data_IF_968265450277
#
_entry.id   IF_968265450277
#
_cell.length_a   1.000
_cell.length_b   1.000
_cell.length_c   1.000
_cell.angle_alpha   90.00
_cell.angle_beta   90.00
_cell.angle_gamma   90.00
#
_symmetry.space_group_name_H-M   'P 1'
#
loop_
_entity.id
_entity.type
_entity.pdbx_description
1 polymer ?
#
# COMPACT_ATOMS: atom_id res chain seq x y z
N UNK A 1 9.98 -7.21 -14.50
CA UNK A 1 8.96 -7.00 -13.28
C UNK A 1 8.75 -7.16 -11.80
N UNK A 2 10.02 -6.41 -11.24
CA UNK A 2 10.81 -6.47 -10.09
C UNK A 2 9.38 -6.15 -9.11
N UNK A 3 8.24 -6.13 -9.06
CA UNK A 3 7.26 -6.10 -8.76
C UNK A 3 6.60 -7.75 -8.08
N UNK A 4 6.97 -8.40 -9.47
CA UNK A 4 6.39 -9.69 -8.62
C UNK A 4 7.33 -10.80 -9.10
N UNK A 5 8.71 -10.26 -8.56
CA UNK A 5 10.03 -11.19 -8.05
C UNK A 5 9.54 -11.70 -6.46
N UNK A 6 10.06 -12.80 -6.73
CA UNK A 6 9.09 -13.57 -5.48
C UNK A 6 11.12 -14.17 -4.93
N UNK A 7 11.05 -14.30 -3.28
CA UNK A 7 11.90 -15.04 -2.94
C UNK A 7 12.04 -16.47 -2.60
N UNK A 8 13.02 -17.21 -1.91
CA UNK A 8 13.06 -18.60 -1.86
C UNK A 8 11.17 -19.12 -0.57
N UNK A 9 11.48 -18.23 -0.12
CA UNK A 9 9.72 -18.65 0.69
C UNK A 9 8.41 -17.88 0.00
N UNK A 10 8.76 -17.36 -1.10
CA UNK A 10 7.53 -17.08 -2.34
C UNK A 10 7.00 -15.26 -1.29
N UNK A 11 7.59 -14.62 -0.56
CA UNK A 11 7.39 -13.65 -0.38
C UNK A 11 7.60 -12.46 -1.79
N UNK A 12 7.32 -11.43 -1.86
CA UNK A 12 7.38 -10.12 -2.98
C UNK A 12 8.30 -8.75 -2.09
N UNK A 13 9.56 -9.44 -2.26
CA UNK A 13 11.04 -8.70 -1.35
C UNK A 13 10.53 -7.31 -1.56
N UNK A 14 10.58 -6.55 -2.86
CA UNK A 14 10.09 -5.25 -3.71
C UNK A 14 9.44 -4.77 -2.97
N UNK A 15 7.61 -5.26 -3.40
CA UNK A 15 6.59 -4.62 -3.17
C UNK A 15 6.81 -4.62 -1.36
N UNK A 16 7.27 -5.46 -0.65
CA UNK A 16 7.57 -5.35 1.11
C UNK A 16 7.91 -4.39 1.31
N UNK A 17 9.25 -3.95 1.03
CA UNK A 17 10.21 -2.46 1.38
C UNK A 17 9.16 -1.31 0.47
N UNK A 18 8.52 -1.46 -0.03
CA UNK A 18 7.77 0.10 -1.22
C UNK A 18 6.46 -0.10 0.15
N UNK A 19 5.84 -0.94 0.33
CA UNK A 19 4.58 -1.20 1.26
C UNK A 19 5.38 -0.83 2.55
N UNK A 20 6.73 -0.94 3.23
CA UNK A 20 6.91 -0.82 4.72
C UNK A 20 7.21 1.40 4.37
N UNK A 21 8.00 1.59 3.21
CA UNK A 21 8.11 3.18 3.05
C UNK A 21 6.81 3.70 3.19
N UNK A 22 5.77 3.29 2.37
CA UNK A 22 4.32 3.41 2.27
C UNK A 22 3.77 3.82 3.46
N UNK A 23 3.38 2.87 4.03
CA UNK A 23 2.45 3.26 5.53
C UNK A 23 3.16 4.07 6.25
N UNK A 24 4.91 4.32 6.62
CA UNK A 24 5.02 5.28 7.45
C UNK A 24 4.94 6.78 6.78
N UNK A 25 4.55 6.72 5.52
CA UNK A 25 5.08 8.16 4.82
C UNK A 25 3.33 8.69 4.55
N UNK A 26 2.66 7.34 5.00
CA UNK A 26 0.68 7.78 4.94
C UNK A 26 0.30 8.44 6.27
N UNK A 27 1.28 7.97 6.66
CA UNK A 27 1.20 9.00 8.96
C UNK A 27 1.20 10.57 8.42
N UNK A 28 2.64 10.57 7.98
CA UNK A 28 3.71 11.95 8.22
C UNK A 28 2.37 12.63 7.05
N UNK A 29 1.96 12.13 5.63
CA UNK A 29 1.62 13.41 4.96
C UNK A 29 -0.63 13.42 5.82
N UNK A 30 -0.88 12.26 6.60
CA UNK A 30 -2.13 12.75 7.23
C UNK A 30 -1.31 13.72 8.17
N UNK A 31 -0.45 13.38 8.72
CA UNK A 31 -0.74 14.88 9.60
C UNK A 31 -0.24 16.37 9.50
N UNK A 32 0.72 15.94 8.06
CA UNK A 32 0.99 17.47 7.39
C UNK A 32 -0.75 17.93 7.28
N UNK A 33 -1.29 17.08 6.75
CA UNK A 33 -2.62 17.87 5.95
C UNK A 33 -3.80 17.91 6.86
N UNK A 34 -3.45 17.55 8.24
CA UNK A 34 -4.32 17.87 9.68
C UNK A 34 -3.90 19.45 10.00
N UNK A 35 -3.09 19.95 9.73
CA UNK A 35 -2.55 20.98 9.90
C UNK A 35 -3.75 22.24 9.68
N UNK A 36 -3.70 23.37 10.24
CA UNK A 36 -4.94 24.07 9.63
C UNK A 36 -4.47 24.88 8.45
N UNK A 37 -2.76 24.83 8.75
CA UNK A 37 -1.89 25.89 7.42
C UNK A 37 -2.14 25.09 6.00
N UNK A 38 -2.85 23.60 5.93
CA UNK A 38 -2.99 22.91 5.18
C UNK A 38 -4.42 22.82 4.68
N UNK A 39 -5.90 23.11 5.10
CA UNK A 39 -6.52 22.98 5.51
C UNK A 39 -7.53 21.74 6.44
N UNK A 40 -6.47 21.73 6.88
CA UNK A 40 -7.19 20.52 8.13
C UNK A 40 -8.08 20.70 9.03
N UNK A 41 -7.99 20.42 10.09
CA UNK A 41 -8.92 20.46 11.35
C UNK A 41 -7.91 20.67 12.51
N UNK A 42 -6.62 21.21 12.26
CA UNK A 42 -5.19 21.79 13.49
C UNK A 42 -5.41 20.87 14.17
N UNK A 43 -5.37 20.02 14.63
CA UNK A 43 -5.29 18.91 15.15
C UNK A 43 -3.80 17.91 15.55
N UNK A 44 -3.23 17.44 16.08
CA UNK A 44 -1.95 16.48 16.49
C UNK A 44 -2.49 15.24 16.89
N UNK A 45 -1.91 14.34 16.54
CA UNK A 45 -2.10 12.80 16.20
C UNK A 45 -2.31 12.42 17.39
N UNK A 46 -1.19 12.38 17.72
CA UNK A 46 -1.28 11.91 19.78
C UNK A 46 -1.93 12.31 20.63
N UNK A 47 -2.90 13.49 20.32
CA UNK A 47 -3.44 13.85 21.68
C UNK A 47 -1.94 15.10 22.35
N UNK A 48 -2.66 15.47 23.48
CA UNK A 48 -2.16 16.20 24.63
C UNK A 48 -2.35 15.56 26.13
N UNK A 49 -1.87 16.19 27.18
CA UNK A 49 -3.13 16.26 28.54
C UNK A 49 -4.24 16.66 28.34
N UNK A 50 -5.17 16.28 28.62
CA UNK A 50 -6.72 16.62 28.57
C UNK A 50 -7.19 16.69 27.29
N UNK A 51 -6.46 16.62 26.07
CA UNK A 51 -6.79 16.24 24.95
C UNK A 51 -6.96 15.07 24.31
N UNK A 52 -8.16 14.45 23.44
CA UNK A 52 -8.20 13.36 23.07
C UNK A 52 -6.78 12.92 21.82
N UNK A 53 -6.40 11.97 21.72
CA UNK A 53 -5.80 11.76 20.42
C UNK A 53 -6.49 11.54 19.50
N UNK A 54 -6.14 11.45 18.20
CA UNK A 54 -6.53 11.74 16.83
C UNK A 54 -7.36 10.46 16.04
N UNK A 55 -8.34 9.77 15.90
CA UNK A 55 -8.73 8.47 15.48
C UNK A 55 -7.94 8.20 14.04
N UNK A 56 -7.43 7.41 13.84
CA UNK A 56 -7.04 6.65 12.40
C UNK A 56 -7.74 5.25 11.83
N UNK A 57 -8.54 5.41 10.38
CA UNK A 57 -8.60 4.20 10.50
C UNK A 57 -7.81 3.76 9.46
N UNK A 58 -7.74 2.52 9.52
CA UNK A 58 -6.57 1.88 8.20
C UNK A 58 -7.45 1.15 7.85
N UNK A 59 -7.49 0.61 6.39
CA UNK A 59 -8.22 -0.49 5.72
C UNK A 59 -7.04 -1.35 4.98
N UNK A 60 -7.19 -2.77 5.51
CA UNK A 60 -6.16 -3.14 5.37
C UNK A 60 -5.02 -3.59 6.33
N UNK A 61 -4.86 -5.06 6.48
CA UNK A 61 -3.76 -5.28 7.68
C UNK A 61 -2.44 -6.41 7.06
N UNK A 62 -2.10 -5.71 5.85
CA UNK A 62 -1.49 -6.42 5.35
C UNK A 62 -0.05 -5.49 5.72
N UNK A 63 1.05 -5.30 4.74
CA UNK A 63 2.67 -4.81 5.17
C UNK A 63 2.50 -3.29 5.65
N UNK A 64 1.60 -2.77 3.98
CA UNK A 64 1.56 -1.23 4.25
C UNK A 64 0.60 -0.96 5.75
N UNK A 65 -0.46 -1.38 5.66
CA UNK A 65 -1.17 -1.25 6.60
C UNK A 65 -0.73 -1.38 8.38
N UNK A 66 0.49 -2.28 8.41
CA UNK A 66 1.01 -2.75 9.52
C UNK A 66 2.07 -1.48 9.84
N UNK A 67 2.84 -0.69 8.60
CA UNK A 67 3.70 0.48 9.07
C UNK A 67 3.18 1.40 9.31
N UNK A 68 1.64 1.68 8.46
CA UNK A 68 0.37 3.05 9.40
C UNK A 68 0.18 2.61 10.64
N UNK A 69 -0.33 1.97 11.33
CA UNK A 69 -0.48 1.12 12.48
C UNK A 69 0.69 1.42 13.47
N UNK A 70 1.63 1.38 13.06
CA UNK A 70 2.89 1.20 13.59
C UNK A 70 3.84 2.85 13.93
N UNK A 71 3.61 3.72 13.01
CA UNK A 71 3.68 4.98 12.80
C UNK A 71 2.57 5.75 13.70
N UNK A 72 1.28 5.37 13.46
CA UNK A 72 0.45 6.61 13.85
C UNK A 72 0.19 6.39 15.64
N UNK A 73 0.48 4.84 16.13
CA UNK A 73 0.84 4.58 17.61
C UNK A 73 2.20 4.90 17.88
N UNK A 74 3.14 4.96 17.47
CA UNK A 74 4.21 5.50 17.92
C UNK A 74 3.91 7.26 17.82
N UNK A 75 3.00 8.08 17.06
CA UNK A 75 2.86 9.07 17.73
C UNK A 75 1.61 9.19 18.48
N UNK A 76 1.03 8.59 19.30
CA UNK A 76 0.05 8.52 20.03
C UNK A 76 -1.28 8.31 19.70
N UNK A 77 -1.36 8.24 18.41
CA UNK A 77 -2.81 7.92 17.94
C UNK A 77 -3.62 6.89 18.32
N UNK A 78 -4.58 7.12 18.02
CA UNK A 78 -5.83 5.84 18.32
C UNK A 78 -5.90 5.19 17.19
N UNK A 79 -5.79 4.34 16.96
CA UNK A 79 -5.63 3.27 15.61
C UNK A 79 -7.21 2.19 15.67
N UNK A 80 -7.84 1.91 14.68
CA UNK A 80 -8.76 0.82 14.19
C UNK A 80 -8.45 0.59 12.54
N UNK A 81 -8.08 -1.07 12.55
CA UNK A 81 -8.18 -1.70 11.53
C UNK A 81 -9.01 -2.97 10.72
N UNK A 82 -9.33 -2.36 9.70
CA UNK A 82 -10.12 -3.43 8.85
C UNK A 82 -9.67 -4.12 7.78
N UNK A 83 -9.95 -5.93 7.83
CA UNK A 83 -9.47 -6.42 6.83
C UNK A 83 -10.34 -7.22 6.45
N UNK A 84 -10.75 -7.88 5.26
CA UNK A 84 -11.19 -9.04 4.98
C UNK A 84 -11.34 -10.19 5.72
N UNK A 85 -9.43 -10.28 6.33
CA UNK A 85 -8.69 -11.74 6.59
C UNK A 85 -8.90 -11.50 7.61
N UNK A 86 -9.48 -12.42 8.98
CA UNK A 86 -9.57 -12.16 10.51
C UNK A 86 -7.99 -12.78 10.87
N UNK A 87 -7.47 -13.80 9.88
CA UNK A 87 -5.46 -14.27 10.55
C UNK A 87 -4.73 -12.69 10.14
N UNK A 88 -4.93 -11.83 9.00
CA UNK A 88 -4.14 -10.71 8.76
C UNK A 88 -4.05 -9.98 10.13
N UNK A 89 -5.90 -9.81 10.31
CA UNK A 89 -6.05 -9.17 12.00
C UNK A 89 -5.41 -9.78 13.03
N UNK A 90 -5.21 -10.92 13.09
CA UNK A 90 -4.66 -11.43 14.21
C UNK A 90 -3.51 -11.67 14.70
N UNK A 91 -2.77 -11.61 13.07
CA UNK A 91 -1.01 -11.68 13.10
C UNK A 91 -0.89 -10.08 12.97
N UNK A 92 -1.73 -9.02 12.64
CA UNK A 92 -1.63 -8.15 13.03
C UNK A 92 -0.88 -7.60 14.48
N UNK A 93 -1.94 -8.00 15.63
CA UNK A 93 -1.94 -7.99 16.69
C UNK A 93 -1.05 -7.86 17.62
N UNK A 94 -0.40 -9.57 17.02
CA UNK A 94 0.85 -9.96 17.41
C UNK A 94 2.32 -9.06 17.05
N UNK A 95 2.33 -8.98 16.14
CA UNK A 95 3.28 -8.17 15.88
C UNK A 95 3.76 -6.40 16.25
N UNK A 96 2.29 -6.19 16.41
CA UNK A 96 2.05 -4.67 16.91
C UNK A 96 2.39 -4.54 18.46
N UNK A 97 2.51 -5.97 18.93
CA UNK A 97 2.90 -5.94 20.44
C UNK A 97 1.73 -5.57 21.72
N UNK A 98 0.87 -5.05 20.94
CA UNK A 98 -0.89 -4.31 21.57
C UNK A 98 -1.40 -4.50 21.16
N UNK A 99 -2.53 -4.84 21.87
CA UNK A 99 -4.11 -4.86 21.26
C UNK A 99 -4.71 -3.39 20.75
N UNK A 100 -5.02 -3.44 18.88
CA UNK A 100 -5.68 -2.72 18.82
C UNK A 100 -6.83 -2.78 18.03
N UNK A 101 -7.98 -1.95 18.38
CA UNK A 101 -9.50 -1.93 17.82
C UNK A 101 -9.50 -2.72 16.14
N UNK A 102 -9.54 -4.08 16.04
CA UNK A 102 -9.56 -4.75 14.68
C UNK A 102 -11.04 -5.16 14.29
N UNK A 103 -11.34 -4.87 13.09
CA UNK A 103 -12.80 -5.87 12.68
C UNK A 103 -12.77 -5.81 11.23
N UNK A 104 -12.98 -6.83 10.72
CA UNK A 104 -13.77 -7.72 9.52
C UNK A 104 -14.72 -6.65 8.57
N UNK A 105 -14.87 -6.12 7.75
CA UNK A 105 -15.94 -5.16 6.65
C UNK A 105 -17.30 -5.41 7.33
N UNK A 106 -17.68 -4.95 8.25
CA UNK A 106 -18.43 -5.24 8.44
C UNK A 106 -19.59 -3.42 8.55
N UNK A 107 -20.51 -3.28 7.63
CA UNK A 107 -20.75 -2.08 7.47
C UNK A 107 -21.20 -0.73 8.56
N UNK A 108 -22.04 -1.35 9.57
CA UNK A 108 -22.44 -0.86 10.58
C UNK A 108 -21.02 -0.33 11.45
N UNK A 109 -19.95 -1.70 11.69
CA UNK A 109 -19.34 -1.18 12.39
C UNK A 109 -18.00 -0.21 11.66
N UNK A 110 -17.86 0.10 10.53
CA UNK A 110 -17.05 0.68 9.44
C UNK A 110 -17.76 2.20 9.80
N UNK A 111 -18.78 2.01 9.36
CA UNK A 111 -19.88 3.31 9.43
C UNK A 111 -19.47 4.21 10.61
N UNK A 112 -19.22 3.71 12.07
CA UNK A 112 -19.10 4.39 12.98
C UNK A 112 -17.92 4.72 13.17
N UNK A 113 -16.83 3.73 13.18
CA UNK A 113 -15.34 4.06 12.75
C UNK A 113 -15.01 5.34 11.76
N UNK A 114 -15.99 5.27 10.61
CA UNK A 114 -15.59 6.35 9.48
C UNK A 114 -16.10 7.53 10.37
N UNK A 115 -17.15 7.78 11.26
CA UNK A 115 -18.11 9.41 11.28
C UNK A 115 -16.55 9.68 12.52
N UNK A 116 -16.75 9.14 12.93
CA UNK A 116 -14.98 9.06 14.50
C UNK A 116 -14.15 9.25 13.89
N UNK A 117 -13.55 9.20 12.87
CA UNK A 117 -12.12 9.28 12.12
C UNK A 117 -11.54 10.65 11.75
N UNK A 118 -10.37 10.95 12.28
CA UNK A 118 -9.76 12.03 11.73
C UNK A 118 -8.93 11.93 10.65
N UNK A 119 -8.73 10.24 9.89
CA UNK A 119 -7.64 9.95 9.25
C UNK A 119 -8.34 8.78 8.48
N UNK A 120 -8.08 8.54 7.70
CA UNK A 120 -8.55 7.39 6.88
C UNK A 120 -7.29 6.90 5.67
N UNK A 121 -7.01 5.54 6.20
CA UNK A 121 -5.52 5.01 5.26
C UNK A 121 -6.15 3.93 4.57
N UNK A 122 -6.02 4.26 3.06
CA UNK A 122 -6.09 3.28 2.09
C UNK A 122 -4.69 2.32 1.79
N UNK A 123 -5.55 1.45 2.38
CA UNK A 123 -4.11 0.31 2.47
C UNK A 123 -3.90 -1.15 1.69
N UNK A 124 -5.35 -1.07 1.28
CA UNK A 124 -5.54 -2.34 0.77
C UNK A 124 -4.96 -2.84 -0.96
N UNK A 125 -5.08 -3.66 -1.29
CA UNK A 125 -4.14 -4.52 -2.25
C UNK A 125 -5.74 -4.20 -3.00
N UNK A 126 -6.00 -4.18 -4.41
CA UNK A 126 -7.33 -3.91 -5.01
C UNK A 126 -7.24 -4.96 -5.64
N UNK A 127 -8.54 -6.12 -5.93
CA UNK A 127 -8.53 -7.22 -6.85
C UNK A 127 -8.44 -6.99 -8.15
N UNK A 128 -8.36 -8.10 -9.19
CA UNK A 128 -8.21 -8.10 -10.02
C UNK A 128 -9.61 -8.16 -10.88
N UNK A 129 -10.60 -8.15 -9.87
CA UNK A 129 -12.39 -8.42 -10.16
C UNK A 129 -12.86 -7.12 -10.84
N UNK A 130 -12.30 -5.92 -10.38
CA UNK A 130 -13.12 -4.53 -10.57
C UNK A 130 -13.91 -3.79 -9.72
N UNK A 131 -14.35 -4.76 -8.50
CA UNK A 131 -14.79 -4.31 -7.52
C UNK A 131 -13.71 -3.81 -6.53
N UNK A 132 -13.20 -2.60 -6.70
CA UNK A 132 -11.84 -2.24 -5.96
C UNK A 132 -12.20 -1.37 -4.51
N UNK A 133 -13.73 -1.02 -4.60
CA UNK A 133 -14.71 0.06 -3.72
C UNK A 133 -14.79 -0.67 -2.48
N UNK A 134 -14.50 -0.16 -1.34
CA UNK A 134 -14.16 -0.73 0.19
C UNK A 134 -14.85 0.75 1.14
N UNK A 135 -15.02 1.76 0.51
CA UNK A 135 -15.90 2.54 1.30
C UNK A 135 -16.46 3.63 0.28
N UNK A 136 -17.46 3.38 0.11
CA UNK A 136 -18.79 4.77 -0.95
C UNK A 136 -18.58 5.51 -0.55
N UNK A 137 -18.56 6.53 -1.17
CA UNK A 137 -19.07 8.14 -1.08
C UNK A 137 -20.09 8.60 -0.05
N UNK A 138 -21.07 8.04 -0.01
CA UNK A 138 -22.30 7.66 1.38
C UNK A 138 -21.25 7.99 2.52
N UNK A 139 -20.51 7.06 2.70
CA UNK A 139 -19.79 6.90 4.31
C UNK A 139 -18.78 7.88 4.16
N UNK A 140 -18.10 8.37 3.20
CA UNK A 140 -17.05 9.71 3.19
C UNK A 140 -17.80 10.80 4.09
N UNK A 141 -19.03 10.62 3.45
CA UNK A 141 -20.02 11.95 3.57
C UNK A 141 -19.84 11.87 5.66
N UNK A 142 -19.76 10.29 5.71
CA UNK A 142 -20.05 10.41 7.57
C UNK A 142 -19.03 11.00 8.01
N UNK A 143 -17.89 11.16 7.73
CA UNK A 143 -16.63 11.79 8.16
C UNK A 143 -16.58 13.26 8.41
N UNK A 144 -16.02 13.89 9.43
CA UNK A 144 -15.38 14.73 9.88
C UNK A 144 -15.00 15.75 8.82
N UNK A 145 -15.71 17.13 9.00
CA UNK A 145 -15.37 18.20 8.03
C UNK A 145 -13.57 18.35 8.16
N UNK A 146 -12.47 18.59 7.33
CA UNK A 146 -11.03 18.62 7.61
C UNK A 146 -10.65 17.30 7.68
N UNK A 147 -11.01 16.49 8.01
CA UNK A 147 -10.66 15.02 8.19
C UNK A 147 -9.67 14.62 6.80
N UNK A 148 -8.82 14.12 6.87
CA UNK A 148 -8.04 13.77 5.99
C UNK A 148 -8.20 11.81 5.47
N UNK A 149 -8.02 11.86 4.20
CA UNK A 149 -7.77 10.46 3.09
C UNK A 149 -6.36 10.64 2.99
N UNK A 150 -5.82 9.19 2.93
CA UNK A 150 -4.53 9.14 2.24
C UNK A 150 -4.89 7.59 1.43
N UNK A 151 -5.26 7.87 0.21
CA UNK A 151 -5.25 6.65 -0.85
C UNK A 151 -4.19 6.02 -1.29
N UNK A 152 -3.41 4.92 -0.47
CA UNK A 152 -2.07 4.54 -0.90
C UNK A 152 -2.12 3.42 -1.93
N UNK A 153 -3.52 2.77 -2.03
CA UNK A 153 -3.68 1.85 -3.16
C UNK A 153 -4.38 2.17 -4.25
N UNK A 154 -4.36 3.82 -4.75
CA UNK A 154 -4.45 4.49 -5.82
C UNK A 154 -3.95 4.03 -7.30
N UNK A 155 -2.67 3.53 -7.39
CA UNK A 155 -1.59 3.28 -8.45
C UNK A 155 -2.20 1.83 -8.74
N UNK A 156 -3.02 1.29 -8.19
CA UNK A 156 -4.04 -0.07 -8.37
C UNK A 156 -5.48 0.47 -8.72
N UNK A 157 -5.99 1.67 -8.29
CA UNK A 157 -7.49 2.04 -8.89
C UNK A 157 -8.09 2.65 -7.46
N UNK A 158 -7.56 2.86 -5.93
CA UNK A 158 -7.93 2.93 -5.03
C UNK A 158 -9.22 2.34 -4.11
N UNK A 159 -8.86 2.32 -3.02
CA UNK A 159 -10.26 1.74 -2.66
C UNK A 159 -11.12 2.52 -1.86
N UNK A 160 -11.76 3.79 -2.17
CA UNK A 160 -12.58 4.71 -1.76
C UNK A 160 -13.27 5.08 -3.32
N UNK A 161 -14.43 5.04 -3.58
CA UNK A 161 -15.08 5.64 -4.17
C UNK A 161 -14.67 7.05 -4.62
N UNK A 162 -14.60 7.77 -3.74
CA UNK A 162 -14.23 9.30 -4.12
C UNK A 162 -12.80 9.68 -4.07
N UNK A 163 -12.28 8.78 -4.39
CA UNK A 163 -10.50 8.74 -4.46
C UNK A 163 -10.21 8.69 -6.10
N UNK A 164 -9.51 9.81 -6.65
CA UNK A 164 -8.94 10.24 -7.57
C UNK A 164 -7.75 10.38 -7.74
N UNK A 165 -6.82 9.81 -8.53
CA UNK A 165 -5.32 10.52 -8.55
C UNK A 165 -4.91 11.71 -8.67
N UNK A 166 -4.10 11.84 -7.92
CA UNK A 166 -3.65 13.51 -7.53
C UNK A 166 -1.75 13.47 -8.11
N UNK A 167 -1.48 14.53 -8.26
CA UNK A 167 0.16 14.95 -8.70
C UNK A 167 0.78 15.76 -7.22
N UNK A 168 2.45 15.43 -7.25
CA UNK A 168 3.23 15.75 -6.37
C UNK A 168 2.61 17.26 -5.96
N UNK A 169 2.81 18.32 -7.43
CA UNK A 169 2.35 19.37 -7.68
C UNK A 169 1.10 19.52 -6.75
N UNK A 170 0.01 19.07 -7.14
CA UNK A 170 -1.30 19.72 -6.89
C UNK A 170 -1.62 18.16 -5.89
N UNK A 171 -1.15 18.08 -4.41
CA UNK A 171 -1.15 16.60 -4.12
C UNK A 171 -2.76 16.36 -3.31
N UNK A 172 -3.24 17.40 -3.35
CA UNK A 172 -4.95 17.39 -2.59
C UNK A 172 -6.20 17.93 -3.39
N UNK A 173 -7.07 17.42 -3.31
CA UNK A 173 -8.65 17.98 -3.24
C UNK A 173 -9.44 17.84 -2.16
N UNK A 174 -10.49 18.80 -1.72
CA UNK A 174 -11.56 18.26 -0.89
C UNK A 174 -12.88 17.85 -1.59
N UNK A 175 -13.42 17.24 -0.91
CA UNK A 175 -14.71 16.48 -1.36
C UNK A 175 -15.44 16.25 -0.22
N UNK A 176 -16.56 16.97 -0.24
CA UNK A 176 -17.77 17.10 1.30
C UNK A 176 -17.00 17.77 2.17
N UNK A 177 -15.73 18.27 2.52
CA UNK A 177 -15.25 19.02 3.49
C UNK A 177 -13.96 18.20 4.12
N UNK A 178 -13.98 16.84 3.42
CA UNK A 178 -12.49 15.65 3.66
C UNK A 178 -11.39 16.18 2.14
N UNK A 179 -10.58 16.30 3.11
CA UNK A 179 -9.26 16.60 2.10
C UNK A 179 -8.58 14.81 1.56
N UNK A 180 -8.61 14.69 0.35
CA UNK A 180 -7.95 13.48 -0.32
C UNK A 180 -6.95 13.33 -1.14
N UNK A 181 -6.04 12.85 -0.41
CA UNK A 181 -4.20 12.97 -0.76
C UNK A 181 -4.34 11.47 -1.70
N UNK A 182 -4.06 11.59 -2.97
CA UNK A 182 -4.09 10.11 -3.47
C UNK A 182 -2.89 10.51 -4.89
N UNK A 183 -1.76 10.60 -4.33
CA UNK A 183 -0.93 10.39 -5.52
C UNK A 183 0.15 9.66 -5.62
N UNK A 184 -0.17 8.98 -6.54
CA UNK A 184 0.45 7.61 -7.05
C UNK A 184 2.11 8.02 -6.52
N UNK A 185 2.86 6.78 -6.35
CA UNK A 185 4.05 6.47 -6.73
C UNK A 185 4.73 7.23 -5.40
N UNK A 186 3.88 7.39 -4.32
CA UNK A 186 4.19 8.65 -2.84
C UNK A 186 5.81 8.31 -2.71
N UNK A 187 6.45 7.05 -3.15
CA UNK A 187 7.55 6.92 -2.54
C UNK A 187 9.11 7.79 -3.23
N UNK A 188 8.11 8.63 -3.99
CA UNK A 188 9.65 9.44 -4.62
C UNK A 188 9.45 10.72 -4.14
N UNK A 189 8.16 10.90 -2.77
CA UNK A 189 8.72 11.78 -1.80
C UNK A 189 9.71 11.65 -0.92
N UNK A 190 10.25 10.85 -0.35
CA UNK A 190 11.45 10.06 0.47
C UNK A 190 12.13 9.63 -0.54
N UNK A 191 12.70 9.99 -1.94
CA UNK A 191 13.58 8.78 -2.50
C UNK A 191 14.96 8.46 -2.48
N UNK A 192 15.11 9.14 -1.44
CA UNK A 192 16.54 8.62 -0.88
C UNK A 192 16.15 7.23 -0.06
N UNK A 193 15.46 6.96 0.89
CA UNK A 193 15.03 6.36 2.07
C UNK A 193 14.57 4.89 0.52
N UNK A 194 13.65 5.25 -0.59
CA UNK A 194 13.37 4.49 -1.57
C UNK A 194 14.51 4.11 -2.23
N UNK A 195 15.75 4.50 -2.41
CA UNK A 195 16.84 4.15 -3.00
C UNK A 195 17.82 3.25 -2.24
N UNK A 196 17.99 3.67 -1.40
CA UNK A 196 18.56 3.03 -0.31
C UNK A 196 17.76 1.10 -0.32
N UNK A 197 16.64 0.95 0.38
CA UNK A 197 16.03 -0.07 0.29
C UNK A 197 15.74 -0.61 -0.85
N UNK A 198 15.73 0.13 -2.02
CA UNK A 198 15.86 -0.38 -3.38
C UNK A 198 17.24 -1.21 -3.17
N UNK A 199 18.44 -0.36 -3.20
CA UNK A 199 20.06 -1.08 -3.60
C UNK A 199 19.82 -2.02 -2.25
N UNK A 200 19.55 -2.22 -1.44
CA UNK A 200 19.21 -2.94 -0.24
C UNK A 200 19.10 -4.55 -0.47
N UNK A 201 17.28 -4.49 -1.52
CA UNK A 201 16.91 -6.18 -2.13
C UNK A 201 17.54 -6.33 -3.46
N UNK A 202 17.98 -5.12 -4.35
CA UNK A 202 18.74 -5.88 -5.57
C UNK A 202 20.05 -5.95 -5.66
N UNK A 203 20.47 -5.36 -5.35
CA UNK A 203 22.65 -5.64 -4.95
C UNK A 203 22.49 -7.60 -4.80
N UNK A 204 21.75 -8.39 -2.89
CA UNK A 204 22.22 -9.66 -3.20
C UNK A 204 21.43 -10.69 -4.09
N UNK A 205 20.61 -10.00 -5.10
CA UNK A 205 19.74 -10.51 -6.32
C UNK A 205 21.08 -10.08 -7.44
N UNK A 206 21.07 -9.43 -7.50
CA UNK A 206 22.42 -8.97 -8.73
C UNK A 206 23.39 -9.85 -8.45
N UNK A 207 24.22 -10.26 -7.38
CA UNK A 207 25.28 -10.99 -6.86
C UNK A 207 24.68 -12.61 -7.11
N UNK A 208 23.45 -13.17 -7.08
CA UNK A 208 22.95 -14.27 -7.44
C UNK A 208 23.34 -14.17 -8.91
N UNK A 209 22.66 -13.61 -9.09
CA UNK A 209 22.48 -13.83 -11.00
C UNK A 209 23.98 -13.95 -11.28
N UNK A 210 24.66 -13.17 -10.96
CA UNK A 210 26.37 -13.33 -11.23
C UNK A 210 26.75 -14.64 -10.94
N UNK A 211 26.87 -14.92 -9.75
CA UNK A 211 27.55 -16.42 -9.45
C UNK A 211 26.63 -17.61 -10.38
N UNK A 212 25.56 -17.67 -10.62
CA UNK A 212 24.83 -18.61 -11.48
C UNK A 212 25.24 -18.62 -13.12
N UNK A 213 26.49 -17.50 -13.10
CA UNK A 213 27.10 -17.20 -14.48
C UNK A 213 26.40 -16.55 -15.52
N UNK A 214 25.24 -15.84 -14.69
CA UNK A 214 24.43 -15.01 -15.91
C UNK A 214 23.20 -15.04 -15.74
N UNK A 215 22.38 -13.92 -15.91
CA UNK A 215 20.87 -13.93 -15.85
C UNK A 215 20.07 -15.10 -16.78
N UNK A 216 20.35 -15.55 -17.70
CA UNK A 216 19.41 -16.99 -18.37
C UNK A 216 20.48 -18.07 -17.31
N UNK A 217 21.07 -18.49 -16.92
CA UNK A 217 21.20 -19.51 -16.16
C UNK A 217 20.35 -19.64 -14.27
N UNK A 218 20.55 -18.06 -13.95
CA UNK A 218 19.59 -17.28 -13.11
C UNK A 218 18.49 -18.20 -12.91
N UNK A 219 18.28 -17.45 -13.99
CA UNK A 219 16.11 -17.91 -14.34
C UNK A 219 16.11 -19.44 -14.22
N UNK A 220 16.53 -19.91 -15.17
CA UNK A 220 16.40 -21.41 -14.83
C UNK A 220 16.86 -22.25 -13.49
N UNK A 221 17.58 -21.86 -12.67
CA UNK A 221 17.66 -22.42 -11.41
C UNK A 221 16.40 -21.69 -10.32
N UNK A 222 15.58 -20.86 -10.38
CA UNK A 222 15.34 -19.51 -9.40
C UNK A 222 14.34 -19.50 -9.89
N UNK A 223 13.16 -20.20 -9.78
CA UNK A 223 11.41 -19.86 -9.80
C UNK A 223 11.10 -18.24 -9.25
N UNK A 224 11.39 -17.94 -8.49
CA UNK A 224 10.83 -16.33 -7.55
C UNK A 224 11.77 -15.39 -9.15
N UNK A 225 12.66 -16.04 -9.37
CA UNK A 225 13.55 -14.50 -10.28
C UNK A 225 12.58 -14.59 -11.25
N UNK A 226 12.63 -16.12 -12.17
CA UNK A 226 11.78 -16.64 -13.29
C UNK A 226 9.98 -15.57 -13.62
N UNK A 227 9.59 -15.60 -12.29
CA UNK A 227 8.34 -14.93 -12.18
C UNK A 227 8.29 -13.35 -12.78
N UNK A 228 9.36 -12.88 -12.18
CA UNK A 228 9.73 -11.23 -12.38
C UNK A 228 9.99 -11.40 -13.92
N UNK A 229 10.17 -11.99 -14.44
CA UNK A 229 10.52 -12.13 -16.39
C UNK A 229 9.44 -11.65 -17.37
N UNK A 230 9.19 -10.44 -17.87
CA UNK A 230 8.26 -9.86 -18.78
C UNK A 230 8.50 -10.29 -20.19
N UNK A 231 9.76 -10.31 -20.39
CA UNK A 231 10.47 -10.63 -21.17
C UNK A 231 11.40 -11.73 -21.74
N UNK A 232 11.63 -12.50 -22.30
CA UNK A 232 12.87 -13.60 -22.90
C UNK A 232 12.99 -13.39 -24.58
N UNK A 233 13.94 -12.89 -24.86
CA UNK A 233 14.69 -13.32 -26.04
C UNK A 233 13.95 -12.49 -26.75
N UNK A 234 13.14 -11.35 -26.92
CA UNK A 234 11.99 -10.72 -27.52
C UNK A 234 10.41 -10.95 -27.38
N UNK A 235 10.52 -12.35 -26.72
CA UNK A 235 9.02 -12.62 -26.39
C UNK A 235 8.35 -12.47 -25.12
N UNK A 236 7.01 -11.80 -25.24
CA UNK A 236 6.36 -12.00 -23.92
C UNK A 236 6.19 -12.94 -23.26
N UNK A 237 6.37 -12.94 -21.83
CA UNK A 237 6.13 -13.85 -21.29
C UNK A 237 4.85 -14.26 -20.44
N UNK A 238 4.07 -12.81 -20.32
CA UNK A 238 3.06 -12.66 -19.44
C UNK A 238 1.59 -12.60 -19.72
N UNK A 239 0.48 -13.19 -19.46
CA UNK A 239 -0.94 -13.25 -20.18
C UNK A 239 -1.36 -11.37 -19.78
N UNK A 240 -0.90 -11.55 -18.39
CA UNK A 240 -1.77 -9.94 -17.63
C UNK A 240 -1.34 -9.02 -18.31
N UNK A 241 0.16 -8.94 -19.26
CA UNK A 241 0.19 -7.83 -20.31
C UNK A 241 -0.28 -8.11 -21.81
N UNK A 242 -0.20 -9.50 -22.21
CA UNK A 242 -0.14 -9.37 -23.69
C UNK A 242 -1.77 -9.41 -23.73
N UNK A 243 -2.76 -9.72 -22.65
CA UNK A 243 -3.82 -9.54 -22.40
C UNK A 243 -4.61 -8.06 -23.08
N UNK A 244 -3.58 -7.30 -22.23
CA UNK A 244 -3.71 -5.95 -21.96
C UNK A 244 -3.29 -5.17 -23.79
N UNK A 245 -2.17 -5.83 -24.38
CA UNK A 245 -1.87 -5.36 -25.21
C UNK A 245 -1.93 -5.32 -26.78
N UNK A 246 -3.11 -7.02 -26.52
CA UNK A 246 -3.78 -7.96 -27.59
C UNK A 246 -2.43 -8.41 -28.73
N UNK A 247 -1.47 -8.89 -27.18
CA UNK A 247 -0.41 -9.33 -28.32
C UNK A 247 -0.26 -11.01 -27.01
N UNK A 248 0.15 -12.10 -28.08
CA UNK A 248 0.77 -13.32 -27.23
C UNK A 248 1.85 -13.47 -26.36
N UNK A 249 1.35 -13.82 -25.41
CA UNK A 249 2.54 -14.39 -24.97
C UNK A 249 2.43 -15.55 -24.83
N UNK A 250 4.35 -16.38 -24.28
CA UNK A 250 4.33 -18.05 -24.05
C UNK A 250 5.07 -18.33 -23.15
N UNK A 251 4.36 -19.38 -22.41
CA UNK A 251 5.33 -20.08 -20.96
C UNK A 251 6.76 -19.84 -21.50
N UNK A 252 7.48 -19.26 -19.98
CA UNK A 252 8.65 -18.74 -19.99
C UNK A 252 9.45 -20.46 -19.76
N UNK A 253 8.74 -20.93 -19.09
CA UNK A 253 9.23 -22.53 -19.03
C UNK A 253 9.48 -23.22 -20.24
N UNK A 254 8.51 -23.43 -21.24
CA UNK A 254 8.76 -24.00 -22.83
C UNK A 254 10.33 -22.95 -23.41
N UNK A 255 10.29 -21.71 -23.14
CA UNK A 255 11.12 -21.31 -23.76
C UNK A 255 12.43 -21.28 -23.37
N UNK A 256 12.95 -21.69 -21.98
CA UNK A 256 13.88 -22.17 -21.49
C UNK A 256 14.67 -23.47 -21.86
N UNK A 257 13.47 -24.20 -22.01
CA UNK A 257 13.65 -25.70 -21.96
C UNK A 257 13.97 -25.82 -23.73
N UNK A 258 13.37 -24.89 -24.70
CA UNK A 258 14.16 -25.00 -25.62
C UNK A 258 15.66 -24.59 -26.35
N UNK A 259 15.88 -23.90 -25.14
CA UNK A 259 17.64 -23.65 -24.95
C UNK A 259 18.09 -24.83 -24.68
#
# INVERSE_FOLDING_TARGET
>A
GFDILKDGEGYYPVVRIMSEIAGNSAIMIASEYLNNSRGGKGIVLGGISGITPAEIVILGAGTLGEFAARAALGLGATVKIFDHSVERLRKLNEVLGQRVFTSVFHKPVLDKALASADVLIGAMRCFDNGENTVVSEAQVRLMKRGAVIVDMSIDHGGCIETAGPTTHEKPVYTYEGVIHYCVPNVLSRVARTASIAYSNVFLPMLQHIARQGGFSNAIRMDAGLREGVYLYNGILTKNVIADKLGLIARDINLLIAAL
#
